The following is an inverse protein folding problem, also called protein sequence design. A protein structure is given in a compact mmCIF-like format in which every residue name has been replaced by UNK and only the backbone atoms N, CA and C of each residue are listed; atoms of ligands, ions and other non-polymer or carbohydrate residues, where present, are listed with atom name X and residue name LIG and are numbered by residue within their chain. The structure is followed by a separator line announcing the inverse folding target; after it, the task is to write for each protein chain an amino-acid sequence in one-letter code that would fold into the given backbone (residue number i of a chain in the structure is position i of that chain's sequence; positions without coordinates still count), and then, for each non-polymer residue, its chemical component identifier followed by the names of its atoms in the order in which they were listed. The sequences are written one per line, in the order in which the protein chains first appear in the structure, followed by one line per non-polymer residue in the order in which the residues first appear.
data_IF_074136400764
#
_entry.id   IF_074136400764
#
_cell.length_a   1.000
_cell.length_b   1.000
_cell.length_c   1.000
_cell.angle_alpha   90.00
_cell.angle_beta   90.00
_cell.angle_gamma   90.00
#
_symmetry.space_group_name_H-M   'P 1'
#
loop_
_entity.id
_entity.type
_entity.pdbx_description
1 polymer ?
#
# COMPACT_ATOMS: atom_id res chain seq x y z
N UNK A 1 -68.98 -33.76 -20.02
CA UNK A 1 -67.55 -33.11 -20.01
C UNK A 1 -67.82 -31.44 -19.41
N UNK A 2 -67.95 -31.05 -20.15
CA UNK A 2 -67.91 -29.36 -19.96
C UNK A 2 -68.50 -29.05 -18.71
N UNK A 3 -69.59 -29.52 -18.61
CA UNK A 3 -70.64 -29.04 -17.09
C UNK A 3 -69.83 -28.87 -15.95
N UNK A 4 -68.66 -30.21 -15.79
CA UNK A 4 -68.45 -30.24 -14.74
C UNK A 4 -66.69 -29.59 -14.33
N UNK A 5 -66.44 -29.00 -15.36
CA UNK A 5 -65.57 -27.43 -15.75
C UNK A 5 -66.44 -26.86 -15.26
N UNK A 6 -67.36 -26.42 -15.54
CA UNK A 6 -68.12 -25.08 -15.58
C UNK A 6 -68.70 -24.97 -13.84
N UNK A 7 -69.43 -26.18 -13.44
CA UNK A 7 -69.40 -26.18 -11.93
C UNK A 7 -68.16 -25.49 -11.09
N UNK A 8 -67.19 -26.29 -11.66
CA UNK A 8 -65.62 -26.14 -10.54
C UNK A 8 -64.99 -24.44 -10.51
N UNK A 9 -65.18 -24.27 -12.15
CA UNK A 9 -65.30 -22.86 -12.44
C UNK A 9 -66.05 -21.54 -11.62
N UNK A 10 -67.26 -22.16 -11.24
CA UNK A 10 -68.58 -21.12 -10.65
C UNK A 10 -67.51 -21.13 -9.03
N UNK A 11 -67.38 -22.34 -8.85
CA UNK A 11 -66.71 -22.58 -7.16
C UNK A 11 -65.40 -21.97 -6.99
N UNK A 12 -64.69 -21.61 -7.93
CA UNK A 12 -63.11 -21.36 -7.92
C UNK A 12 -63.60 -19.66 -7.92
N UNK A 13 -64.42 -19.36 -8.61
CA UNK A 13 -64.95 -17.56 -8.66
C UNK A 13 -65.42 -17.25 -7.57
N UNK A 14 -66.62 -17.88 -7.18
CA UNK A 14 -67.02 -17.79 -5.68
C UNK A 14 -66.02 -18.23 -4.47
N UNK A 15 -64.73 -18.52 -4.85
CA UNK A 15 -63.24 -19.12 -3.90
C UNK A 15 -63.84 -19.98 -2.71
N UNK A 16 -64.93 -20.76 -3.08
CA UNK A 16 -65.43 -22.09 -2.32
C UNK A 16 -64.78 -23.30 -2.67
N UNK A 17 -64.11 -23.64 -3.33
CA UNK A 17 -63.14 -24.34 -4.66
C UNK A 17 -61.82 -25.09 -3.37
N UNK A 18 -62.02 -26.50 -3.43
CA UNK A 18 -61.08 -27.46 -2.54
C UNK A 18 -59.73 -27.14 -3.44
N UNK A 19 -58.34 -27.48 -2.93
CA UNK A 19 -57.20 -28.08 -3.60
C UNK A 19 -57.50 -29.26 -4.85
N UNK A 20 -58.26 -29.80 -4.18
CA UNK A 20 -58.28 -31.19 -4.85
C UNK A 20 -59.37 -31.12 -5.89
N UNK A 21 -60.26 -30.34 -5.84
CA UNK A 21 -61.28 -30.05 -6.79
C UNK A 21 -60.07 -28.88 -8.11
N UNK A 22 -59.43 -28.09 -7.28
CA UNK A 22 -58.66 -27.37 -8.50
C UNK A 22 -57.38 -28.02 -9.30
N UNK A 23 -57.20 -29.36 -8.64
CA UNK A 23 -56.28 -30.06 -9.75
C UNK A 23 -57.14 -30.93 -10.53
N UNK A 24 -58.31 -31.53 -9.94
CA UNK A 24 -59.12 -31.52 -10.79
C UNK A 24 -59.23 -30.89 -12.24
N UNK A 25 -59.97 -29.67 -11.83
CA UNK A 25 -60.09 -28.12 -12.85
C UNK A 25 -58.93 -28.34 -14.12
N UNK A 26 -57.36 -28.42 -13.14
CA UNK A 26 -56.50 -28.25 -14.26
C UNK A 26 -56.14 -29.69 -15.15
N UNK A 27 -56.72 -30.22 -14.34
CA UNK A 27 -56.46 -31.52 -15.48
C UNK A 27 -57.69 -31.73 -16.45
N UNK A 28 -58.96 -31.19 -16.13
CA UNK A 28 -60.41 -31.36 -16.78
C UNK A 28 -59.59 -30.30 -17.97
N UNK A 29 -59.32 -29.07 -17.90
CA UNK A 29 -58.94 -27.51 -18.79
C UNK A 29 -57.92 -28.47 -20.18
N UNK A 30 -57.17 -29.60 -19.37
CA UNK A 30 -56.13 -29.79 -20.46
C UNK A 30 -56.55 -30.62 -21.19
N UNK A 31 -57.54 -31.75 -21.24
CA UNK A 31 -58.37 -32.43 -22.15
C UNK A 31 -59.60 -32.12 -22.84
N UNK A 32 -60.11 -30.92 -22.20
CA UNK A 32 -61.26 -30.30 -22.67
C UNK A 32 -60.73 -29.67 -23.99
N UNK A 33 -62.08 -29.22 -25.35
CA UNK A 33 -62.02 -28.36 -25.96
C UNK A 33 -62.95 -26.78 -25.99
N UNK A 34 -61.74 -25.67 -26.08
CA UNK A 34 -62.74 -24.62 -25.04
C UNK A 34 -62.06 -23.97 -24.33
N UNK A 35 -62.36 -22.94 -24.23
CA UNK A 35 -61.78 -22.63 -22.60
C UNK A 35 -60.59 -22.09 -22.32
N UNK A 36 -60.56 -20.93 -23.50
CA UNK A 36 -59.24 -20.33 -24.28
C UNK A 36 -58.76 -19.54 -22.80
N UNK A 37 -59.91 -18.46 -22.19
CA UNK A 37 -59.05 -17.40 -21.46
C UNK A 37 -58.72 -18.47 -19.82
N UNK A 38 -59.69 -19.90 -19.59
CA UNK A 38 -59.21 -20.18 -18.21
C UNK A 38 -58.10 -20.70 -18.54
N UNK A 39 -57.87 -21.63 -19.85
CA UNK A 39 -56.26 -22.38 -20.61
C UNK A 39 -55.09 -21.12 -19.95
N UNK A 40 -55.63 -20.12 -20.56
CA UNK A 40 -54.38 -19.30 -20.48
C UNK A 40 -53.94 -18.92 -18.69
N UNK A 41 -55.34 -18.63 -18.17
CA UNK A 41 -54.77 -18.40 -16.99
C UNK A 41 -54.68 -19.61 -15.89
N UNK A 42 -54.87 -20.95 -16.10
CA UNK A 42 -54.13 -22.14 -15.17
C UNK A 42 -53.04 -22.63 -15.96
N UNK A 43 -52.78 -22.66 -17.17
CA UNK A 43 -51.40 -22.99 -18.06
C UNK A 43 -50.60 -22.75 -18.68
N UNK A 44 -51.10 -21.30 -18.76
CA UNK A 44 -50.09 -20.02 -19.46
C UNK A 44 -48.35 -19.86 -18.67
N UNK A 45 -48.87 -20.39 -17.07
CA UNK A 45 -47.44 -19.88 -16.17
C UNK A 45 -46.38 -21.70 -16.63
N UNK A 46 -46.97 -22.75 -17.04
CA UNK A 46 -45.93 -23.70 -17.33
C UNK A 46 -45.34 -23.34 -18.56
N UNK A 47 -45.95 -22.64 -19.23
CA UNK A 47 -45.27 -22.03 -20.85
C UNK A 47 -43.90 -21.40 -20.51
N UNK A 48 -44.39 -20.49 -19.40
CA UNK A 48 -43.16 -19.44 -18.58
C UNK A 48 -42.17 -19.99 -17.99
N UNK A 49 -42.33 -21.52 -17.49
CA UNK A 49 -41.37 -22.26 -16.98
C UNK A 49 -40.25 -22.84 -17.81
N UNK A 50 -40.53 -22.90 -19.39
CA UNK A 50 -40.12 -23.07 -19.94
C UNK A 50 -38.82 -22.62 -20.75
N UNK A 51 -38.95 -21.04 -20.53
CA UNK A 51 -38.55 -20.22 -21.00
C UNK A 51 -37.10 -19.75 -20.47
N UNK A 52 -35.90 -20.18 -21.18
CA UNK A 52 -34.58 -19.78 -20.45
C UNK A 52 -34.91 -17.90 -20.69
N UNK A 53 -34.27 -17.26 -19.37
CA UNK A 53 -34.09 -16.08 -19.56
C UNK A 53 -32.86 -15.44 -20.78
N UNK A 54 -33.14 -15.02 -21.12
CA UNK A 54 -32.29 -14.04 -22.35
C UNK A 54 -31.63 -13.03 -22.00
N UNK A 55 -30.84 -13.26 -20.74
CA UNK A 55 -29.64 -12.34 -19.81
C UNK A 55 -28.56 -11.84 -20.64
N UNK A 56 -28.70 -11.27 -21.74
CA UNK A 56 -27.34 -10.74 -22.69
C UNK A 56 -27.14 -9.43 -21.89
N UNK A 57 -25.39 -10.13 -20.72
CA UNK A 57 -25.28 -9.23 -20.11
C UNK A 57 -24.30 -8.31 -20.60
N UNK A 58 -24.11 -7.06 -20.91
CA UNK A 58 -23.25 -6.32 -21.76
C UNK A 58 -21.69 -6.76 -21.00
N UNK A 59 -20.77 -7.30 -21.82
CA UNK A 59 -19.89 -8.30 -21.68
C UNK A 59 -18.84 -6.40 -21.71
N UNK A 60 -18.26 -5.10 -20.75
CA UNK A 60 -17.82 -4.63 -20.81
C UNK A 60 -16.25 -5.00 -20.81
N UNK A 61 -15.14 -5.43 -21.93
CA UNK A 61 -13.97 -5.70 -21.88
C UNK A 61 -13.49 -4.44 -21.42
N UNK A 62 -12.59 -4.29 -20.72
CA UNK A 62 -11.82 -3.35 -20.04
C UNK A 62 -10.16 -3.97 -20.29
N UNK A 63 -10.08 -2.85 -21.90
CA UNK A 63 -8.43 -3.17 -21.96
C UNK A 63 -7.32 -3.41 -20.40
N UNK A 64 -6.67 -4.51 -20.45
CA UNK A 64 -5.94 -4.33 -19.24
C UNK A 64 -4.90 -4.05 -19.55
N UNK A 65 -3.99 -3.10 -19.67
CA UNK A 65 -2.83 -2.74 -20.49
C UNK A 65 -1.80 -3.39 -19.83
N UNK A 66 -0.92 -3.88 -21.22
CA UNK A 66 0.44 -4.18 -20.21
C UNK A 66 1.24 -3.85 -19.69
N UNK A 67 1.69 -4.57 -18.47
CA UNK A 67 3.16 -3.85 -17.19
C UNK A 67 3.95 -4.28 -17.63
N UNK A 68 4.30 -4.32 -18.85
CA UNK A 68 5.74 -5.32 -19.04
C UNK A 68 6.89 -4.38 -19.20
N UNK A 69 6.71 -2.57 -18.98
CA UNK A 69 7.46 -1.76 -18.96
C UNK A 69 8.13 -1.60 -17.48
N UNK A 70 6.98 -2.07 -16.69
CA UNK A 70 7.07 -1.94 -15.02
C UNK A 70 7.99 -2.68 -14.65
N UNK A 71 8.21 -3.55 -15.41
CA UNK A 71 9.09 -4.86 -14.97
C UNK A 71 10.68 -4.00 -15.32
N UNK A 72 10.64 -3.72 -16.26
CA UNK A 72 12.36 -3.30 -17.08
C UNK A 72 12.58 -2.12 -16.22
N UNK A 73 11.53 -1.07 -16.10
CA UNK A 73 11.72 -0.21 -15.06
C UNK A 73 12.45 -0.72 -13.46
N UNK A 74 11.78 -1.38 -13.11
CA UNK A 74 12.53 -1.89 -11.95
C UNK A 74 13.87 -1.96 -11.87
N UNK A 75 13.64 -3.34 -12.75
CA UNK A 75 15.47 -3.87 -12.92
C UNK A 75 16.79 -2.03 -13.18
N UNK A 76 15.83 -1.60 -14.00
CA UNK A 76 16.28 -0.48 -14.25
C UNK A 76 16.89 0.61 -12.85
N UNK A 77 16.22 0.67 -11.93
CA UNK A 77 15.65 1.18 -11.40
C UNK A 77 16.71 1.11 -9.79
N UNK A 78 16.80 -0.42 -9.60
CA UNK A 78 17.59 -1.08 -8.76
C UNK A 78 19.32 -0.48 -9.10
N UNK A 79 19.81 -0.72 -10.49
CA UNK A 79 21.13 -0.63 -11.15
C UNK A 79 21.33 0.96 -10.99
N UNK A 80 20.45 1.80 -11.25
CA UNK A 80 20.92 3.41 -10.85
C UNK A 80 20.86 3.87 -9.60
N UNK A 81 19.74 2.92 -8.96
CA UNK A 81 19.98 3.42 -7.38
C UNK A 81 21.70 2.71 -6.80
N UNK A 82 21.16 1.25 -6.93
CA UNK A 82 22.79 0.82 -6.29
C UNK A 82 24.24 2.12 -6.74
N UNK A 83 24.50 1.98 -7.94
CA UNK A 83 25.58 3.12 -8.92
C UNK A 83 25.73 4.38 -7.87
N UNK A 84 24.41 4.77 -8.05
CA UNK A 84 24.42 6.01 -6.79
C UNK A 84 24.36 6.54 -5.51
N UNK A 85 24.05 5.29 -5.07
CA UNK A 85 24.12 4.64 -3.62
C UNK A 85 25.59 4.59 -3.41
N UNK A 86 26.54 3.49 -3.73
CA UNK A 86 27.84 3.32 -3.99
C UNK A 86 28.45 4.53 -3.70
N UNK A 87 28.64 5.22 -4.94
CA UNK A 87 28.92 7.21 -5.13
C UNK A 87 28.88 7.31 -3.43
N UNK A 88 27.27 7.96 -3.53
CA UNK A 88 27.21 7.99 -1.96
C UNK A 88 28.43 7.87 -0.77
N UNK A 89 28.32 6.48 -0.75
CA UNK A 89 28.90 6.42 0.59
C UNK A 89 30.22 6.36 0.25
N UNK A 90 31.02 5.32 -0.84
CA UNK A 90 32.60 6.34 -1.12
C UNK A 90 32.44 7.65 -1.02
N UNK A 91 32.05 8.65 -1.13
CA UNK A 91 32.13 10.12 -0.62
C UNK A 91 32.22 10.26 0.47
N UNK A 92 30.93 9.68 1.34
CA UNK A 92 31.40 10.09 2.54
C UNK A 92 32.53 9.30 3.51
N UNK A 93 32.91 7.70 3.37
CA UNK A 93 33.98 7.27 3.57
C UNK A 93 35.28 8.34 3.59
N UNK A 94 35.25 8.89 2.36
CA UNK A 94 36.66 9.59 1.96
C UNK A 94 36.18 10.96 2.96
N UNK A 95 35.12 11.41 3.07
CA UNK A 95 34.81 12.76 3.97
C UNK A 95 35.35 12.87 5.10
N UNK A 96 35.04 11.31 5.71
CA UNK A 96 35.59 11.38 7.67
C UNK A 96 36.88 10.90 7.80
N UNK A 97 37.46 9.95 6.36
CA UNK A 97 38.59 9.68 6.52
C UNK A 97 39.78 11.48 6.45
N UNK A 98 39.58 12.25 5.53
CA UNK A 98 39.73 13.32 5.10
C UNK A 98 39.77 14.55 6.42
N UNK A 99 38.42 14.35 7.40
CA UNK A 99 38.38 14.93 8.74
C UNK A 99 38.54 14.00 9.54
N UNK A 100 39.54 12.76 9.88
CA UNK A 100 39.81 12.38 10.69
C UNK A 100 41.13 12.51 10.81
N UNK A 101 41.76 12.91 9.35
CA UNK A 101 42.98 13.32 9.38
C UNK A 101 43.49 14.66 9.78
N UNK A 102 42.71 15.18 9.52
CA UNK A 102 42.78 16.61 9.75
C UNK A 102 42.65 17.10 11.55
N UNK A 103 41.60 16.25 11.97
CA UNK A 103 41.69 16.52 13.24
C UNK A 103 43.10 15.94 14.32
N UNK A 104 43.88 15.08 13.61
CA UNK A 104 45.10 14.67 13.76
C UNK A 104 45.93 15.31 13.75
N UNK A 105 46.13 16.53 12.77
CA UNK A 105 47.08 17.18 12.29
C UNK A 105 46.36 18.42 13.49
N UNK A 106 45.34 18.86 13.50
CA UNK A 106 45.15 19.63 14.82
C UNK A 106 45.44 19.45 16.10
N UNK A 107 45.26 18.07 16.64
CA UNK A 107 45.91 17.75 17.84
C UNK A 107 47.52 17.61 18.07
N UNK A 108 48.05 17.62 17.28
CA UNK A 108 49.65 18.05 16.59
C UNK A 108 50.25 18.85 16.97
N UNK A 109 48.77 20.02 16.10
CA UNK A 109 49.27 21.25 16.77
C UNK A 109 49.31 22.10 17.57
N UNK A 110 47.75 21.65 18.50
CA UNK A 110 47.37 21.44 20.25
C UNK A 110 48.58 21.56 20.78
N UNK A 111 49.14 19.95 20.96
CA UNK A 111 50.25 19.54 21.91
C UNK A 111 51.43 20.08 21.23
N UNK A 112 51.67 20.32 20.34
CA UNK A 112 53.11 21.98 20.13
C UNK A 112 52.78 23.00 20.80
N UNK A 113 51.77 23.62 20.92
CA UNK A 113 51.04 24.95 21.60
C UNK A 113 51.05 24.85 22.64
N UNK A 114 50.56 23.93 23.71
CA UNK A 114 50.38 24.02 24.93
C UNK A 114 51.78 23.38 25.52
N UNK A 115 52.70 22.90 25.09
CA UNK A 115 54.39 22.76 25.24
C UNK A 115 54.65 24.22 25.38
N UNK A 116 54.75 24.86 23.96
CA UNK A 116 55.24 26.23 24.16
C UNK A 116 54.80 27.25 25.07
N UNK A 117 53.80 26.83 25.51
CA UNK A 117 52.78 28.01 26.63
C UNK A 117 53.45 27.41 27.95
N UNK A 118 53.22 25.91 28.33
CA UNK A 118 54.16 25.72 29.63
C UNK A 118 55.57 26.17 29.57
N UNK A 119 56.64 26.03 28.34
CA UNK A 119 57.61 26.89 28.36
C UNK A 119 58.13 28.32 28.56
N UNK A 120 56.69 28.90 28.29
CA UNK A 120 56.99 30.67 28.31
C UNK A 120 56.65 31.03 30.06
N UNK A 121 55.47 29.94 30.04
CA UNK A 121 55.18 29.94 31.84
C UNK A 121 56.54 29.84 32.71
N UNK A 122 57.59 28.57 32.23
CA UNK A 122 58.64 28.17 33.13
C UNK A 122 59.39 29.80 33.06
N UNK A 123 59.47 29.71 31.67
CA UNK A 123 60.45 31.51 31.47
C UNK A 123 60.45 32.53 32.03
N UNK A 124 58.67 33.19 32.20
CA UNK A 124 58.58 34.13 32.91
C UNK A 124 58.39 34.12 34.26
N UNK A 125 58.45 32.89 35.04
CA UNK A 125 58.90 32.32 36.33
C UNK A 125 60.51 32.27 36.95
N UNK A 126 60.66 32.11 35.82
CA UNK A 126 62.46 32.27 36.10
C UNK A 126 62.87 33.74 36.04
N UNK A 127 62.22 34.60 35.40
CA UNK A 127 62.37 35.98 35.60
C UNK A 127 62.39 36.81 36.57
N UNK A 128 61.08 36.64 36.77
CA UNK A 128 61.33 36.84 38.25
C UNK A 128 61.67 36.32 39.52
N UNK A 129 62.01 35.08 39.47
CA UNK A 129 63.55 34.39 40.80
C UNK A 129 65.02 35.15 40.39
N UNK A 130 65.19 35.55 39.12
CA UNK A 130 66.75 36.21 39.03
C UNK A 130 65.85 37.64 39.11
N UNK A 131 65.24 38.60 38.74
CA UNK A 131 64.90 39.65 39.33
C UNK A 131 65.17 39.95 40.95
N UNK A 132 65.11 39.06 41.81
CA UNK A 132 65.36 38.91 43.43
C UNK A 132 66.96 39.19 43.06
N UNK A 133 67.91 37.98 42.26
CA UNK A 133 69.46 38.05 42.65
C UNK A 133 69.71 39.80 42.07
N UNK A 134 68.97 40.51 40.97
CA UNK A 134 69.45 41.76 40.49
C UNK A 134 69.15 42.78 41.04
N UNK A 135 68.00 42.22 41.90
CA UNK A 135 67.33 43.45 43.13
C UNK A 135 68.33 43.44 44.58
N UNK A 136 68.65 42.33 44.74
CA UNK A 136 69.71 42.39 46.02
C UNK A 136 71.01 41.50 45.77
N UNK A 137 71.59 41.22 44.64
CA UNK A 137 73.12 40.45 44.36
C UNK A 137 73.66 41.77 44.66
N UNK A 138 75.07 41.48 45.32
CA UNK A 138 75.87 42.53 45.59
C UNK A 138 76.86 42.49 44.37
N UNK A 139 77.10 43.75 44.58
CA UNK A 139 78.10 44.40 42.75
C UNK A 139 79.33 44.15 43.86
N UNK A 140 80.58 42.52 43.40
CA UNK A 140 82.02 42.40 44.07
C UNK A 140 82.65 42.88 42.84
N UNK A 141 83.16 44.23 43.02
CA UNK A 141 84.59 44.54 42.52
C UNK A 141 85.22 43.30 41.50
N UNK A 142 85.64 43.66 40.10
CA UNK A 142 86.88 43.77 40.34
C UNK A 142 87.01 44.55 38.73
#
# INVERSE_FOLDING_TARGET
MNQRIDELLEKYWEAESSLAEEQELKTLLLSAEGYADEKALFLGLSDFSNEEPSLQMPTKIIPIKSRNWMNWAASAAILIGSVWGWRVYEQKQAEQEAYMEVMQAFALIQTNLSKGQEQMTIMNDMKYLNTTNQLFGNPTNK
#
